data_IF_457396012106
#
_entry.id   IF_457396012106
#
_cell.length_a   1.000
_cell.length_b   1.000
_cell.length_c   1.000
_cell.angle_alpha   90.00
_cell.angle_beta   90.00
_cell.angle_gamma   90.00
#
_symmetry.space_group_name_H-M   'P 1'
#
loop_
_entity.id
_entity.type
_entity.pdbx_description
1 polymer ?
#
# COMPACT_ATOMS: atom_id res chain seq x y z
N UNK A 1 51.45 -38.92 13.86
CA UNK A 1 51.37 -37.61 13.42
C UNK A 1 49.35 -37.21 12.95
N UNK A 2 48.72 -36.73 13.57
CA UNK A 2 47.36 -36.21 13.78
C UNK A 2 46.93 -36.13 12.14
N UNK A 3 45.94 -36.79 11.60
CA UNK A 3 45.02 -36.42 10.92
C UNK A 3 44.22 -35.20 10.71
N UNK A 4 44.73 -34.37 10.12
CA UNK A 4 43.60 -33.22 9.58
C UNK A 4 42.62 -33.95 9.05
N UNK A 5 41.26 -33.78 9.74
CA UNK A 5 39.80 -34.24 8.62
C UNK A 5 39.61 -32.97 7.58
N UNK A 6 39.98 -33.35 6.53
CA UNK A 6 39.66 -32.62 5.23
C UNK A 6 38.41 -32.84 4.54
N UNK A 7 37.34 -32.33 5.64
CA UNK A 7 35.77 -33.43 5.40
C UNK A 7 35.45 -32.96 3.21
N UNK A 8 35.18 -34.33 3.16
CA UNK A 8 35.39 -34.29 1.76
C UNK A 8 34.07 -32.53 1.03
N UNK A 9 35.04 -32.23 0.31
CA UNK A 9 34.15 -31.18 -0.69
C UNK A 9 32.81 -31.63 -1.31
N UNK A 10 32.49 -32.69 -1.58
CA UNK A 10 31.07 -33.31 -1.97
C UNK A 10 30.40 -33.17 -0.56
N UNK A 11 31.02 -33.67 0.71
CA UNK A 11 30.32 -33.59 2.04
C UNK A 11 29.45 -32.32 2.18
N UNK A 12 30.42 -31.15 2.14
CA UNK A 12 30.39 -29.97 2.54
C UNK A 12 29.63 -29.55 1.62
N UNK A 13 29.71 -29.36 0.35
CA UNK A 13 28.51 -28.77 -0.54
C UNK A 13 27.06 -29.54 -0.72
N UNK A 14 27.17 -30.82 -0.41
CA UNK A 14 25.69 -31.45 0.08
C UNK A 14 24.90 -30.65 0.92
N UNK A 15 26.17 -30.59 2.38
CA UNK A 15 25.14 -30.38 3.69
C UNK A 15 24.84 -28.59 3.21
N UNK A 16 25.80 -27.71 2.67
CA UNK A 16 25.54 -26.49 2.20
C UNK A 16 24.15 -25.98 1.67
N UNK A 17 24.20 -26.90 0.25
CA UNK A 17 23.19 -27.10 -0.48
C UNK A 17 21.67 -27.32 0.56
N UNK A 18 21.67 -28.70 1.49
CA UNK A 18 20.47 -28.80 2.22
C UNK A 18 20.24 -27.65 3.50
N UNK A 19 21.41 -27.14 3.65
CA UNK A 19 21.06 -26.04 4.72
C UNK A 19 20.62 -24.77 3.89
N UNK A 20 20.68 -23.99 2.73
CA UNK A 20 20.09 -23.52 2.01
C UNK A 20 18.70 -23.71 1.23
N UNK A 21 18.45 -24.95 1.23
CA UNK A 21 17.14 -25.48 0.94
C UNK A 21 16.85 -24.84 2.20
N UNK A 22 16.77 -25.52 3.16
CA UNK A 22 15.93 -25.26 4.74
C UNK A 22 15.96 -24.15 5.11
N UNK A 23 16.87 -23.59 4.82
CA UNK A 23 16.86 -22.03 5.11
C UNK A 23 15.89 -21.09 3.69
N UNK A 24 16.00 -21.52 2.73
CA UNK A 24 14.55 -21.03 1.92
C UNK A 24 13.19 -21.75 2.21
N UNK A 25 12.92 -22.86 2.68
CA UNK A 25 11.66 -23.51 3.02
C UNK A 25 11.42 -22.80 4.31
N UNK A 26 11.93 -22.36 5.21
CA UNK A 26 11.86 -21.45 6.20
C UNK A 26 11.65 -20.08 5.94
N UNK A 27 12.17 -19.22 5.16
CA UNK A 27 12.02 -18.19 4.95
C UNK A 27 11.79 -17.54 4.06
N UNK A 28 10.68 -18.83 2.97
CA UNK A 28 10.22 -18.29 1.64
C UNK A 28 9.31 -17.01 1.69
N UNK A 29 8.94 -15.72 1.39
CA UNK A 29 8.05 -15.26 1.02
C UNK A 29 6.72 -15.85 0.79
N UNK A 30 5.61 -14.96 1.26
CA UNK A 30 4.46 -15.49 0.64
C UNK A 30 3.96 -15.35 -0.83
N UNK A 31 4.56 -14.47 -1.50
CA UNK A 31 4.14 -14.25 -2.60
C UNK A 31 5.14 -15.19 -3.25
N UNK A 32 5.85 -15.96 -3.25
CA UNK A 32 6.30 -17.18 -3.64
C UNK A 32 5.76 -18.77 -2.89
N UNK A 33 4.25 -18.68 -2.25
CA UNK A 33 4.35 -19.95 -1.66
C UNK A 33 4.74 -20.17 -0.38
N UNK A 34 5.38 -19.36 0.01
CA UNK A 34 6.18 -19.18 1.17
C UNK A 34 5.00 -18.73 2.38
N UNK A 35 5.58 -19.10 3.88
CA UNK A 35 4.62 -18.68 5.19
C UNK A 35 5.05 -17.09 5.50
N UNK A 36 6.29 -16.66 5.25
CA UNK A 36 6.54 -15.79 5.63
C UNK A 36 6.58 -14.57 4.95
N UNK A 37 5.84 -13.03 5.54
CA UNK A 37 6.05 -11.83 5.08
C UNK A 37 6.93 -10.65 5.98
N UNK A 38 7.34 -9.87 5.37
CA UNK A 38 8.81 -9.17 5.79
C UNK A 38 8.11 -7.32 5.59
N UNK A 39 7.85 -7.14 6.54
CA UNK A 39 7.75 -5.76 6.69
C UNK A 39 8.65 -4.62 7.41
N UNK A 40 8.91 -3.77 7.48
CA UNK A 40 9.64 -2.39 7.75
C UNK A 40 8.19 -1.82 8.47
N UNK A 41 8.53 -1.53 9.42
CA UNK A 41 7.80 -0.72 10.50
C UNK A 41 8.12 0.92 10.39
N UNK A 42 6.92 1.48 10.18
CA UNK A 42 6.74 2.93 9.37
C UNK A 42 5.94 3.29 10.75
N UNK A 43 6.48 4.25 11.62
CA UNK A 43 5.41 4.93 12.49
C UNK A 43 6.13 4.52 13.78
N UNK A 44 5.99 4.77 15.03
CA UNK A 44 6.04 5.03 16.24
C UNK A 44 4.53 4.37 16.86
N UNK A 45 3.47 3.40 16.43
CA UNK A 45 2.28 3.70 17.18
C UNK A 45 2.35 1.84 18.15
N UNK A 46 3.46 0.90 18.01
CA UNK A 46 3.94 -0.11 18.63
C UNK A 46 4.90 0.03 19.66
N UNK A 47 5.58 1.23 19.75
CA UNK A 47 6.77 1.72 20.37
C UNK A 47 6.30 1.76 22.18
N UNK A 48 7.39 1.41 23.32
CA UNK A 48 8.68 1.20 22.99
C UNK A 48 9.05 0.09 22.43
N UNK A 49 8.21 -1.33 22.52
CA UNK A 49 8.24 -2.46 21.87
C UNK A 49 8.93 -2.74 20.31
N UNK A 50 8.53 -1.60 19.54
CA UNK A 50 8.91 -1.72 18.04
C UNK A 50 9.27 -0.55 17.86
N UNK A 51 9.92 -0.32 17.17
CA UNK A 51 11.15 1.06 16.44
C UNK A 51 11.01 1.24 15.18
N UNK A 52 11.04 2.10 14.46
CA UNK A 52 10.88 2.27 13.07
C UNK A 52 12.11 1.95 12.33
N UNK A 53 12.11 1.69 11.49
CA UNK A 53 13.10 1.05 10.31
C UNK A 53 13.87 -0.47 11.21
N UNK A 54 12.71 -1.17 12.01
CA UNK A 54 12.81 -2.42 12.37
C UNK A 54 11.94 -2.77 11.03
N UNK A 55 12.67 -4.63 11.48
CA UNK A 55 12.68 -5.68 10.31
C UNK A 55 11.57 -6.46 11.59
N UNK A 56 10.62 -6.58 10.81
CA UNK A 56 9.37 -7.58 11.54
C UNK A 56 9.02 -8.38 10.44
N UNK A 57 9.38 -10.12 10.76
CA UNK A 57 8.64 -11.01 9.54
C UNK A 57 7.55 -11.96 10.41
N UNK A 58 6.72 -12.06 10.19
CA UNK A 58 5.21 -12.55 10.24
C UNK A 58 4.94 -13.76 9.40
N UNK A 59 4.71 -14.33 10.05
CA UNK A 59 3.89 -16.37 9.44
C UNK A 59 2.98 -16.31 9.85
N UNK A 60 1.84 -16.90 8.35
CA UNK A 60 0.23 -17.20 8.81
C UNK A 60 -0.01 -18.31 9.47
N UNK A 61 -0.59 -18.07 10.25
CA UNK A 61 -1.02 -19.14 11.50
C UNK A 61 -2.63 -19.59 10.90
N UNK A 62 -2.75 -20.76 11.74
CA UNK A 62 -3.84 -21.91 11.76
C UNK A 62 -4.92 -20.61 12.74
N UNK A 63 -4.45 -19.90 13.95
CA UNK A 63 -4.70 -19.53 14.93
C UNK A 63 -4.08 -17.95 15.62
N UNK A 64 -5.52 -17.02 15.46
CA UNK A 64 -4.67 -15.80 16.60
C UNK A 64 -4.98 -15.57 17.94
N UNK A 65 -4.57 -15.19 18.57
CA UNK A 65 -5.20 -14.72 20.46
C UNK A 65 -5.15 -13.47 20.68
N UNK A 66 -5.73 -13.26 21.46
CA UNK A 66 -5.59 -12.08 22.45
C UNK A 66 -4.22 -12.16 22.94
N UNK A 67 -3.73 -10.68 22.66
CA UNK A 67 -2.27 -10.51 22.67
C UNK A 67 -0.89 -10.78 21.92
N UNK A 68 -1.72 -11.16 20.88
CA UNK A 68 -0.62 -12.35 19.58
C UNK A 68 -0.53 -10.08 18.62
N UNK A 69 0.54 -10.18 18.37
CA UNK A 69 0.96 -8.72 17.76
C UNK A 69 0.71 -9.50 16.18
N UNK A 70 0.09 -8.97 15.37
CA UNK A 70 -0.22 -9.13 13.88
C UNK A 70 -0.07 -8.04 13.07
N UNK A 71 0.12 -8.33 11.76
CA UNK A 71 0.29 -7.80 11.00
C UNK A 71 -1.21 -8.29 10.05
N UNK A 72 -2.00 -6.90 9.54
CA UNK A 72 -3.51 -7.03 8.75
C UNK A 72 -3.67 -6.41 7.78
N UNK A 73 -4.28 -6.83 6.86
CA UNK A 73 -4.92 -5.38 5.47
C UNK A 73 -5.95 -4.85 5.98
N UNK A 74 -5.47 -2.99 6.26
CA UNK A 74 -6.57 -2.40 6.00
C UNK A 74 -6.84 -1.79 4.97
N UNK A 75 -8.16 -1.86 4.27
CA UNK A 75 -8.61 -0.80 2.99
C UNK A 75 -7.70 -0.04 2.24
N UNK A 76 -8.18 1.04 3.32
CA UNK A 76 -7.61 2.88 3.32
C UNK A 76 -6.35 3.09 3.32
N UNK A 77 -5.09 1.78 4.49
CA UNK A 77 -3.94 2.48 4.69
C UNK A 77 -3.14 1.32 4.67
N UNK A 78 -3.17 0.42 3.74
CA UNK A 78 -2.54 -1.45 3.67
C UNK A 78 -2.35 -1.65 4.99
N UNK A 79 -1.02 -2.72 5.16
CA UNK A 79 -0.53 -3.60 5.70
C UNK A 79 -0.07 -2.90 7.46
N UNK A 80 -1.15 -2.76 8.05
CA UNK A 80 -0.55 -2.33 9.55
C UNK A 80 -0.33 -3.48 10.65
N UNK A 81 0.50 -3.23 11.44
CA UNK A 81 1.07 -3.77 12.43
C UNK A 81 0.80 -3.69 13.63
N UNK A 82 -0.27 -4.58 14.55
CA UNK A 82 -0.71 -4.43 15.67
C UNK A 82 -0.99 -4.78 16.58
N UNK A 83 -1.56 -5.12 17.72
CA UNK A 83 -1.96 -5.90 18.76
C UNK A 83 -3.34 -6.38 18.73
N UNK A 84 -3.45 -7.88 19.02
CA UNK A 84 -4.81 -7.89 19.35
C UNK A 84 -5.33 -7.59 20.53
N UNK A 85 -6.19 -6.44 20.81
CA UNK A 85 -6.75 -6.54 21.68
C UNK A 85 -8.27 -7.53 22.55
N UNK A 86 -8.81 -7.94 21.61
CA UNK A 86 -9.85 -8.48 21.53
C UNK A 86 -10.20 -9.51 20.56
N UNK A 87 -11.62 -10.58 20.80
CA UNK A 87 -11.73 -10.88 19.57
C UNK A 87 -13.26 -11.17 20.34
N UNK A 88 -13.91 -10.80 19.00
CA UNK A 88 -15.67 -10.35 19.21
C UNK A 88 -16.45 -10.86 17.85
N UNK A 89 -17.08 -12.15 17.81
CA UNK A 89 -17.76 -12.34 16.42
C UNK A 89 -17.05 -12.94 15.25
N UNK A 90 -15.64 -13.21 15.20
CA UNK A 90 -15.07 -13.60 14.28
C UNK A 90 -13.86 -12.44 13.43
N UNK A 91 -13.79 -11.20 13.91
CA UNK A 91 -13.31 -10.31 14.24
C UNK A 91 -12.38 -9.84 15.08
N UNK A 92 -11.60 -9.22 15.26
CA UNK A 92 -10.44 -8.47 15.79
C UNK A 92 -10.34 -7.32 16.08
N UNK A 93 -10.24 -6.51 17.27
CA UNK A 93 -10.06 -5.23 18.12
C UNK A 93 -8.33 -5.10 17.83
N UNK A 94 -8.22 -3.91 17.31
CA UNK A 94 -6.64 -4.18 17.27
C UNK A 94 -6.59 -2.81 18.13
N UNK A 95 -5.10 -2.67 18.36
CA UNK A 95 -4.31 -2.00 19.02
C UNK A 95 -2.96 -1.29 18.93
N UNK A 96 -2.41 -0.22 18.49
CA UNK A 96 -1.18 0.12 18.41
C UNK A 96 -0.33 0.15 20.20
N UNK A 97 0.26 -0.50 20.52
CA UNK A 97 0.59 -0.47 22.04
C UNK A 97 1.20 0.84 22.37
N UNK A 98 2.01 2.29 21.75
CA UNK A 98 1.67 3.06 21.78
C UNK A 98 0.47 4.23 21.95
N UNK A 99 -0.54 3.60 21.37
CA UNK A 99 -1.80 4.59 20.94
C UNK A 99 -2.77 4.13 22.07
N UNK A 100 -3.43 5.76 22.64
CA UNK A 100 -4.62 5.33 23.17
C UNK A 100 -6.00 5.35 23.04
N UNK A 101 -6.18 5.30 21.81
CA UNK A 101 -7.22 4.65 20.72
C UNK A 101 -7.57 3.34 20.18
N UNK A 102 -8.18 2.92 19.97
CA UNK A 102 -8.58 1.42 19.64
C UNK A 102 -8.12 1.71 17.84
N UNK A 103 -7.99 0.95 16.70
CA UNK A 103 -8.18 1.04 15.73
C UNK A 103 -9.48 0.71 14.96
N UNK A 104 -9.88 1.94 14.45
CA UNK A 104 -11.54 1.67 13.76
C UNK A 104 -11.67 0.90 12.61
N UNK A 105 -11.03 0.49 11.87
CA UNK A 105 -11.39 -1.66 11.35
C UNK A 105 -10.91 -2.24 11.88
N UNK A 106 -11.78 -3.34 12.19
CA UNK A 106 -11.77 -4.50 12.86
C UNK A 106 -11.64 -5.71 11.48
N UNK A 107 -10.33 -6.11 11.23
CA UNK A 107 -10.12 -7.61 10.63
C UNK A 107 -10.41 -8.68 10.84
N UNK A 108 -11.36 -9.47 9.72
CA UNK A 108 -11.01 -11.01 10.26
C UNK A 108 -10.17 -12.06 10.38
N UNK A 109 -9.48 -12.94 10.78
CA UNK A 109 -8.91 -13.82 10.45
C UNK A 109 -8.62 -13.99 9.22
N UNK A 110 -9.09 -14.05 7.82
CA UNK A 110 -8.47 -13.74 6.42
C UNK A 110 -7.76 -12.81 6.17
N UNK A 111 -7.77 -11.99 7.11
CA UNK A 111 -7.61 -10.44 6.50
C UNK A 111 -6.04 -9.88 6.85
N UNK A 112 -5.89 -10.88 8.19
CA UNK A 112 -4.73 -10.93 8.91
C UNK A 112 -3.48 -11.70 8.30
N UNK A 113 -2.61 -11.13 7.67
CA UNK A 113 -1.46 -11.59 7.12
C UNK A 113 -0.94 -12.40 7.71
N UNK A 114 0.11 -12.48 8.73
CA UNK A 114 0.55 -13.42 9.65
C UNK A 114 0.69 -12.68 11.44
N UNK A 115 1.25 -13.53 12.42
CA UNK A 115 1.64 -12.94 13.39
C UNK A 115 3.23 -13.35 13.47
N UNK A 116 3.73 -12.26 14.30
CA UNK A 116 4.89 -12.06 14.44
C UNK A 116 5.45 -13.21 14.98
N UNK A 117 6.84 -13.62 13.98
CA UNK A 117 7.75 -14.17 14.63
C UNK A 117 8.92 -14.17 14.91
N UNK A 118 9.43 -12.91 13.83
CA UNK A 118 11.18 -12.49 14.39
C UNK A 118 10.55 -10.84 14.35
N UNK A 119 11.87 -10.32 15.23
CA UNK A 119 12.20 -8.51 14.95
C UNK A 119 13.82 -8.59 14.81
N UNK A 120 14.28 -8.03 14.14
CA UNK A 120 15.55 -7.53 13.61
C UNK A 120 15.84 -5.78 13.84
N UNK A 121 16.14 -5.96 14.92
CA UNK A 121 16.17 -4.25 15.57
C UNK A 121 17.21 -3.31 13.99
N UNK A 122 16.25 -2.54 13.64
CA UNK A 122 17.04 -1.26 12.40
C UNK A 122 17.78 -2.11 11.22
N UNK A 123 16.85 -3.36 10.76
CA UNK A 123 17.21 -3.86 9.84
C UNK A 123 16.42 -3.25 8.70
N UNK A 124 15.68 -3.13 8.99
CA UNK A 124 14.44 -2.66 7.61
C UNK A 124 15.40 -1.59 7.09
N UNK A 125 16.95 -0.32 7.57
CA UNK A 125 17.09 0.35 6.83
C UNK A 125 18.40 -0.18 5.96
N UNK A 126 18.79 -1.38 6.38
CA UNK A 126 19.96 -2.11 5.47
C UNK A 126 19.33 -2.89 4.19
N UNK A 127 18.17 -3.10 4.59
CA UNK A 127 17.03 -3.64 3.20
C UNK A 127 16.32 -2.38 2.78
N UNK A 128 16.01 -1.23 3.17
CA UNK A 128 16.03 0.03 2.44
C UNK A 128 17.24 0.01 1.13
N UNK A 129 18.57 0.31 1.85
CA UNK A 129 19.55 0.44 0.96
C UNK A 129 19.80 -0.13 0.10
N UNK A 130 19.50 -1.62 -0.05
CA UNK A 130 19.61 -2.94 -0.88
C UNK A 130 18.43 -2.88 -1.88
N UNK A 131 17.45 -2.39 -1.22
CA UNK A 131 15.97 -2.26 -2.36
C UNK A 131 16.62 -0.47 -3.46
N UNK A 132 17.28 0.28 -3.01
CA UNK A 132 17.97 1.12 -4.02
C UNK A 132 18.60 0.48 -5.40
N UNK A 133 18.40 1.19 -6.44
CA UNK A 133 19.59 0.68 -7.67
C UNK A 133 21.33 0.24 -7.44
N UNK A 134 21.36 1.61 -6.88
CA UNK A 134 22.75 1.60 -6.20
C UNK A 134 23.15 0.89 -5.10
N UNK A 135 22.40 0.58 -3.92
CA UNK A 135 22.83 -0.38 -3.32
C UNK A 135 22.52 -1.81 -3.91
N UNK A 136 22.20 -1.76 -4.72
CA UNK A 136 21.62 -3.77 -5.51
C UNK A 136 23.32 -3.95 -6.33
N UNK A 137 23.37 -2.49 -7.00
CA UNK A 137 24.96 -2.70 -7.78
C UNK A 137 25.84 -2.90 -6.76
N UNK A 138 26.06 -2.19 -5.81
CA UNK A 138 27.45 -2.90 -4.76
C UNK A 138 27.36 -4.29 -4.29
N UNK A 139 26.25 -4.99 -3.81
CA UNK A 139 25.88 -5.80 -3.39
C UNK A 139 26.12 -7.29 -4.68
N UNK A 140 25.86 -6.81 -5.67
CA UNK A 140 26.30 -7.58 -7.22
C UNK A 140 27.95 -7.55 -7.11
N UNK A 141 27.94 -6.50 -7.10
CA UNK A 141 29.90 -6.10 -7.10
C UNK A 141 30.53 -6.83 -6.40
N UNK A 142 30.44 -6.85 -4.56
CA UNK A 142 30.55 -7.39 -3.94
C UNK A 142 30.37 -8.96 -3.84
N UNK A 143 29.35 -9.54 -4.22
CA UNK A 143 29.16 -10.75 -4.10
C UNK A 143 30.38 -11.39 -5.78
N UNK A 144 30.29 -10.54 -6.43
CA UNK A 144 31.38 -11.28 -7.91
C UNK A 144 32.83 -11.49 -7.41
N UNK A 145 33.21 -9.99 -7.14
CA UNK A 145 34.54 -10.17 -6.31
C UNK A 145 34.44 -10.94 -5.30
N UNK A 146 34.18 -11.81 -4.37
CA UNK A 146 33.89 -12.68 -3.62
C UNK A 146 34.17 -13.97 -4.35
N UNK A 147 33.25 -14.01 -5.48
CA UNK A 147 33.32 -15.23 -6.30
C UNK A 147 34.76 -15.57 -6.88
N UNK A 148 34.96 -14.25 -7.33
CA UNK A 148 36.42 -14.47 -8.86
C UNK A 148 37.37 -14.44 -7.32
N UNK A 149 37.48 -14.14 -6.29
CA UNK A 149 38.33 -14.22 -5.60
C UNK A 149 38.49 -15.89 -5.13
N UNK A 150 37.44 -16.52 -4.67
CA UNK A 150 37.81 -18.02 -4.62
C UNK A 150 37.48 -18.68 -5.41
N UNK A 151 37.44 -18.42 -7.14
CA UNK A 151 37.65 -18.93 -8.12
C UNK A 151 39.18 -18.40 -8.65
N UNK A 152 39.79 -17.21 -8.29
CA UNK A 152 41.57 -17.43 -8.60
C UNK A 152 42.47 -18.30 -6.94
N UNK A 153 41.87 -18.19 -6.04
CA UNK A 153 42.35 -18.78 -4.70
C UNK A 153 42.66 -20.17 -4.92
N UNK A 154 41.61 -20.87 -5.92
CA UNK A 154 41.92 -22.07 -6.21
C UNK A 154 42.87 -22.60 -7.09
N UNK A 155 42.84 -21.08 -8.52
CA UNK A 155 43.64 -21.63 -9.28
C UNK A 155 45.58 -21.06 -9.02
N UNK A 156 45.18 -20.62 -8.14
CA UNK A 156 47.03 -20.03 -7.20
C UNK A 156 47.09 -21.54 -6.11
N UNK A 157 46.22 -21.86 -5.10
CA UNK A 157 46.75 -22.84 -4.84
C UNK A 157 46.92 -24.10 -4.95
N UNK A 158 46.38 -24.60 -6.22
CA UNK A 158 46.38 -25.73 -7.14
C UNK A 158 47.88 -25.71 -7.94
N UNK A 159 48.58 -24.51 -8.12
CA UNK A 159 49.70 -24.34 -8.63
C UNK A 159 51.13 -24.67 -7.75
N UNK A 160 50.44 -24.27 -6.53
CA UNK A 160 51.71 -24.65 -5.55
C UNK A 160 51.58 -26.03 -5.14
N UNK A 161 50.92 -27.05 -5.16
CA UNK A 161 50.87 -28.49 -4.78
C UNK A 161 51.75 -28.93 -6.08
N UNK A 162 51.41 -28.50 -7.47
CA UNK A 162 51.62 -28.89 -8.40
C UNK A 162 53.22 -28.64 -8.68
N UNK A 163 53.86 -27.66 -8.09
CA UNK A 163 55.29 -27.30 -7.94
C UNK A 163 55.85 -28.34 -7.31
N UNK A 164 55.71 -28.19 -6.16
CA UNK A 164 56.34 -28.74 -4.71
C UNK A 164 56.48 -30.50 -5.09
N UNK A 165 55.33 -30.86 -5.78
CA UNK A 165 55.83 -32.56 -6.04
C UNK A 165 56.24 -32.40 -7.26
N UNK A 166 56.37 -31.83 -8.10
CA UNK A 166 57.73 -31.36 -9.44
C UNK A 166 58.96 -31.32 -8.76
N UNK A 167 59.37 -30.33 -7.34
CA UNK A 167 60.67 -30.48 -6.99
C UNK A 167 61.60 -32.08 -6.37
N UNK A 168 60.88 -33.53 -6.34
CA UNK A 168 61.02 -34.63 -5.91
C UNK A 168 61.61 -35.47 -7.07
N UNK A 169 60.67 -35.39 -8.25
CA UNK A 169 61.07 -36.23 -9.52
C UNK A 169 61.67 -35.34 -10.36
N UNK A 170 63.07 -35.27 -10.21
CA UNK A 170 64.17 -35.04 -11.58
C UNK A 170 63.89 -36.18 -12.37
N UNK A 171 62.70 -35.86 -13.51
CA UNK A 171 63.04 -37.57 -14.44
C UNK A 171 61.41 -36.75 -15.06
N UNK A 172 61.90 -36.70 -16.86
CA UNK A 172 61.56 -36.66 -17.89
C UNK A 172 59.87 -36.80 -18.02
N UNK A 173 59.30 -35.66 -17.98
CA UNK A 173 57.92 -35.67 -18.66
C UNK A 173 57.61 -34.24 -19.45
N UNK A 174 58.20 -34.20 -20.75
CA UNK A 174 58.00 -32.87 -21.85
C UNK A 174 56.57 -32.91 -21.95
N UNK A 175 56.47 -32.30 -21.29
CA UNK A 175 54.89 -31.99 -21.53
C UNK A 175 54.36 -31.15 -22.71
N UNK A 176 53.61 -32.15 -23.52
CA UNK A 176 53.14 -32.24 -24.82
C UNK A 176 52.25 -31.10 -25.19
N UNK A 177 53.01 -29.73 -26.32
CA UNK A 177 52.12 -28.36 -26.49
C UNK A 177 50.76 -28.96 -27.09
N UNK A 178 50.10 -30.48 -27.43
CA UNK A 178 48.57 -30.86 -27.30
C UNK A 178 48.06 -30.78 -26.44
N UNK A 179 48.70 -31.04 -25.52
CA UNK A 179 47.33 -30.90 -23.96
C UNK A 179 47.28 -29.36 -23.12
N UNK A 180 48.07 -28.25 -23.95
CA UNK A 180 47.61 -27.11 -23.29
C UNK A 180 46.42 -26.84 -24.61
N UNK A 181 45.91 -27.07 -25.46
CA UNK A 181 45.49 -26.45 -26.35
C UNK A 181 43.87 -27.59 -25.99
N UNK A 182 44.05 -29.17 -25.23
CA UNK A 182 42.50 -29.32 -24.78
C UNK A 182 42.33 -29.40 -23.96
N UNK A 183 43.27 -28.58 -22.87
CA UNK A 183 42.58 -27.64 -21.61
C UNK A 183 42.06 -26.32 -22.18
N UNK A 184 42.34 -25.93 -22.86
CA UNK A 184 41.69 -24.48 -23.44
C UNK A 184 40.59 -24.73 -24.58
N UNK A 185 40.37 -25.31 -25.09
CA UNK A 185 39.12 -25.65 -25.26
C UNK A 185 38.53 -26.67 -24.55
N UNK A 186 38.68 -27.36 -23.00
CA UNK A 186 37.56 -27.25 -22.22
C UNK A 186 37.04 -25.99 -21.38
N UNK A 187 38.13 -24.92 -21.37
CA UNK A 187 37.67 -24.39 -20.54
C UNK A 187 36.78 -22.73 -21.42
N UNK A 188 36.76 -22.76 -22.82
CA UNK A 188 36.44 -22.19 -23.72
C UNK A 188 34.43 -22.69 -23.69
N UNK A 189 34.78 -24.23 -23.18
CA UNK A 189 33.72 -24.85 -23.56
C UNK A 189 32.60 -24.96 -22.36
N UNK A 190 33.46 -25.02 -21.00
CA UNK A 190 32.63 -24.38 -20.14
C UNK A 190 32.00 -22.85 -19.87
N UNK A 191 32.85 -22.61 -20.34
CA UNK A 191 32.56 -20.72 -20.19
C UNK A 191 31.13 -20.61 -21.17
N UNK A 192 31.20 -20.86 -22.47
CA UNK A 192 29.92 -21.01 -23.31
C UNK A 192 28.81 -21.79 -22.80
N UNK A 193 28.53 -22.88 -22.06
CA UNK A 193 27.82 -23.42 -21.24
C UNK A 193 27.47 -22.93 -20.08
N UNK A 194 27.92 -21.78 -19.21
CA UNK A 194 27.93 -20.99 -18.05
C UNK A 194 26.93 -19.79 -18.65
N UNK A 195 27.60 -19.24 -19.57
CA UNK A 195 26.18 -18.29 -20.23
C UNK A 195 25.11 -18.59 -21.07
N UNK A 196 25.37 -20.34 -21.66
CA UNK A 196 23.44 -20.71 -21.75
C UNK A 196 23.06 -20.52 -20.33
N UNK A 197 23.55 -21.58 -19.51
CA UNK A 197 22.98 -21.43 -18.36
C UNK A 197 22.29 -20.44 -17.33
N UNK A 198 23.37 -19.30 -17.80
CA UNK A 198 22.90 -17.70 -17.27
C UNK A 198 21.52 -17.64 -18.09
N UNK A 199 21.35 -17.13 -19.23
CA UNK A 199 20.68 -16.94 -19.99
C UNK A 199 19.31 -17.95 -20.44
N UNK A 200 19.33 -19.52 -20.03
CA UNK A 200 18.54 -19.91 -19.39
C UNK A 200 17.86 -19.56 -18.44
N UNK A 201 18.37 -19.15 -17.23
CA UNK A 201 17.44 -19.15 -15.75
C UNK A 201 17.31 -18.05 -15.99
N UNK A 202 17.63 -16.74 -16.39
CA UNK A 202 17.10 -15.20 -16.55
C UNK A 202 15.95 -15.50 -17.21
N UNK A 203 15.77 -16.13 -18.47
CA UNK A 203 14.42 -16.62 -19.14
C UNK A 203 13.35 -17.62 -18.72
N UNK A 204 13.86 -18.44 -17.46
CA UNK A 204 13.05 -18.91 -16.73
C UNK A 204 12.55 -18.56 -15.65
N UNK A 205 13.12 -17.49 -14.47
CA UNK A 205 12.73 -16.89 -13.64
C UNK A 205 11.63 -16.09 -14.27
N UNK A 206 11.96 -14.96 -15.85
CA UNK A 206 11.39 -14.18 -16.47
C UNK A 206 9.53 -14.96 -16.90
N UNK A 207 9.75 -16.43 -17.02
CA UNK A 207 8.77 -16.70 -17.14
C UNK A 207 7.98 -16.98 -16.10
N UNK A 208 8.37 -17.27 -15.45
CA UNK A 208 7.51 -17.58 -14.02
C UNK A 208 7.20 -16.36 -13.35
N UNK A 209 7.45 -14.77 -13.15
CA UNK A 209 7.28 -13.90 -13.00
C UNK A 209 6.23 -13.53 -13.99
N UNK A 210 6.30 -13.88 -15.44
CA UNK A 210 5.33 -13.26 -16.02
C UNK A 210 4.06 -13.99 -16.15
N UNK A 211 4.33 -15.52 -15.98
CA UNK A 211 3.04 -16.20 -15.95
C UNK A 211 2.35 -16.95 -14.49
N UNK A 212 2.83 -16.36 -13.62
CA UNK A 212 2.37 -16.02 -12.51
C UNK A 212 1.55 -14.77 -12.31
N UNK A 213 1.55 -14.00 -13.16
CA UNK A 213 1.28 -12.76 -13.14
C UNK A 213 -0.31 -12.26 -14.03
N UNK A 214 -0.65 -11.63 -13.82
CA UNK A 214 -2.68 -11.74 -14.63
C UNK A 214 -2.28 -10.48 -15.83
N UNK A 215 -2.45 -10.72 -16.82
CA UNK A 215 -2.46 -10.35 -17.97
C UNK A 215 -2.95 -8.45 -17.54
N UNK A 216 -3.99 -8.71 -17.02
CA UNK A 216 -4.80 -7.37 -16.72
C UNK A 216 -4.59 -6.97 -15.19
N UNK A 217 -4.66 -5.57 -14.74
CA UNK A 217 -4.71 -5.27 -13.49
C UNK A 217 -6.04 -4.59 -13.17
N UNK A 218 -6.21 -4.23 -12.40
CA UNK A 218 -7.59 -3.31 -11.69
C UNK A 218 -7.05 -2.31 -10.98
N UNK A 219 -7.08 -0.99 -11.51
CA UNK A 219 -6.40 0.48 -11.27
C UNK A 219 -7.80 1.01 -10.95
N UNK A 220 -7.76 1.97 -9.85
CA UNK A 220 -8.80 2.84 -9.51
C UNK A 220 -9.21 3.57 -10.28
N UNK A 221 -10.33 4.05 -10.59
CA UNK A 221 -10.55 4.89 -12.02
C UNK A 221 -11.83 6.09 -11.07
N UNK A 222 -11.75 6.82 -9.94
CA UNK A 222 -13.05 7.10 -8.84
C UNK A 222 -13.03 8.57 -9.70
N UNK A 223 -14.58 8.36 -10.04
CA UNK A 223 -15.11 9.87 -10.49
C UNK A 223 -15.04 10.92 -9.03
N UNK A 224 -14.49 12.01 -9.41
CA UNK A 224 -15.06 13.27 -7.73
C UNK A 224 -16.19 13.76 -8.49
N UNK A 225 -16.50 13.85 -7.12
CA UNK A 225 -18.05 14.54 -7.43
C UNK A 225 -18.22 16.04 -6.04
N UNK A 226 -18.44 16.88 -6.31
CA UNK A 226 -18.52 18.10 -5.24
C UNK A 226 -19.98 19.00 -4.96
N UNK A 227 -19.93 18.47 -3.46
CA UNK A 227 -21.45 18.71 -3.01
C UNK A 227 -21.05 20.64 -2.43
N UNK A 228 -21.94 21.57 -3.34
CA UNK A 228 -22.38 22.79 -2.66
C UNK A 228 -23.24 23.16 -1.76
N UNK A 229 -23.11 23.95 -1.00
CA UNK A 229 -24.30 24.84 -0.38
C UNK A 229 -23.78 26.59 0.10
N UNK A 230 -24.82 26.80 -0.01
CA UNK A 230 -24.37 28.55 0.26
C UNK A 230 -25.98 28.93 1.15
N UNK A 231 -25.36 29.13 2.57
CA UNK A 231 -26.62 30.06 3.24
C UNK A 231 -26.52 31.68 2.61
N UNK A 232 -27.93 31.98 3.23
CA UNK A 232 -28.29 33.40 3.19
C UNK A 232 -29.18 33.45 4.99
N UNK A 233 -29.01 34.54 5.25
CA UNK A 233 -30.03 34.44 6.33
C UNK A 233 -30.42 36.02 6.41
N UNK A 234 -31.84 36.69 6.70
CA UNK A 234 -32.47 37.69 6.71
C UNK A 234 -33.19 37.85 7.73
N UNK A 235 -33.30 39.49 8.57
CA UNK A 235 -34.64 39.62 8.96
C UNK A 235 -35.38 40.81 8.32
N UNK A 236 -36.54 41.07 8.48
CA UNK A 236 -36.93 43.00 8.39
C UNK A 236 -36.25 43.65 9.80
N UNK A 237 -36.01 44.73 9.33
CA UNK A 237 -35.76 45.35 10.83
C UNK A 237 -35.83 47.07 10.66
N UNK A 238 -36.79 47.73 11.45
CA UNK A 238 -36.98 49.16 11.71
C UNK A 238 -35.65 50.27 11.18
N UNK A 239 -36.25 50.84 10.76
CA UNK A 239 -34.89 51.56 9.48
C UNK A 239 -34.62 52.94 9.96
N UNK A 240 -34.45 52.89 11.49
CA UNK A 240 -34.48 53.60 12.41
C UNK A 240 -32.95 53.27 13.63
N UNK A 241 -32.63 51.87 13.56
CA UNK A 241 -31.29 50.96 13.93
C UNK A 241 -30.48 50.37 12.70
N UNK A 242 -30.47 49.96 11.55
CA UNK A 242 -29.76 49.82 10.70
C UNK A 242 -30.02 50.84 9.19
N UNK A 243 -28.69 50.96 9.18
CA UNK A 243 -28.74 51.53 7.36
C UNK A 243 -29.33 51.51 6.36
N UNK A 244 -29.91 49.60 6.59
CA UNK A 244 -31.17 49.12 5.24
C UNK A 244 -32.26 49.07 5.93
N UNK A 245 -33.09 48.58 5.38
CA UNK A 245 -34.54 47.73 6.08
C UNK A 245 -34.50 46.51 6.27
N UNK A 246 -33.47 45.84 5.35
CA UNK A 246 -33.14 44.18 6.35
C UNK A 246 -31.63 44.59 6.86
N UNK A 247 -32.23 43.35 7.17
CA UNK A 247 -30.74 42.58 8.39
C UNK A 247 -30.42 41.49 7.07
N UNK A 248 -28.86 41.60 7.14
CA UNK A 248 -28.14 40.25 5.66
C UNK A 248 -27.06 39.23 6.55
N UNK A 249 -26.65 38.44 5.81
CA UNK A 249 -25.99 37.73 5.87
C UNK A 249 -24.07 38.12 6.66
N UNK A 250 -24.04 37.50 7.95
CA UNK A 250 -23.17 38.89 8.74
C UNK A 250 -23.51 39.59 9.65
N UNK A 251 -24.73 39.77 9.63
CA UNK A 251 -24.69 41.26 10.39
C UNK A 251 -25.90 40.18 11.56
N UNK A 252 -25.23 40.96 13.13
CA UNK A 252 -25.85 40.05 14.10
C UNK A 252 -26.98 40.41 14.74
N UNK A 253 -27.72 39.40 15.19
CA UNK A 253 -29.40 39.86 14.73
C UNK A 253 -29.66 39.78 16.62
N UNK A 254 -30.20 40.85 16.60
CA UNK A 254 -30.70 41.45 18.48
C UNK A 254 -31.57 40.71 18.14
N UNK A 255 -32.02 40.23 19.41
CA UNK A 255 -33.17 39.63 19.72
C UNK A 255 -34.18 40.28 20.15
N UNK A 256 -34.06 41.39 20.61
CA UNK A 256 -35.15 42.87 20.80
C UNK A 256 -36.19 43.54 19.71
N UNK A 257 -34.99 42.74 18.63
CA UNK A 257 -35.55 43.74 17.26
C UNK A 257 -36.54 42.37 17.27
N UNK A 258 -35.33 41.48 16.64
CA UNK A 258 -36.21 40.29 15.56
C UNK A 258 -36.65 38.91 16.92
N UNK A 259 -37.90 38.67 16.45
CA UNK A 259 -38.18 37.35 17.34
C UNK A 259 -37.92 36.07 16.32
N UNK A 260 -37.90 36.21 15.46
CA UNK A 260 -37.90 35.32 14.38
C UNK A 260 -36.63 35.82 13.23
N UNK A 261 -36.64 34.91 12.24
CA UNK A 261 -35.69 35.19 10.68
C UNK A 261 -35.21 34.01 10.18
N UNK A 262 -35.68 34.41 8.90
CA UNK A 262 -35.79 33.42 7.64
C UNK A 262 -34.28 32.83 7.08
N UNK A 263 -33.80 31.92 6.61
CA UNK A 263 -32.89 31.17 6.93
C UNK A 263 -32.81 29.96 5.58
N UNK A 264 -31.99 30.76 4.37
CA UNK A 264 -32.26 30.00 3.30
C UNK A 264 -30.69 29.31 2.52
N UNK A 265 -31.18 27.86 1.95
CA UNK A 265 -29.97 27.30 1.75
C UNK A 265 -30.00 26.88 0.26
N UNK A 266 -29.21 26.69 -0.38
CA UNK A 266 -29.42 26.45 -1.70
C UNK A 266 -28.11 25.09 -1.90
N UNK A 267 -28.74 24.19 -2.15
CA UNK A 267 -27.60 23.02 -2.46
C UNK A 267 -27.29 22.67 -4.10
N UNK A 268 -26.39 22.34 -4.27
CA UNK A 268 -26.03 21.95 -5.83
C UNK A 268 -24.78 21.18 -5.82
N UNK A 269 -25.60 20.09 -6.82
CA UNK A 269 -24.08 18.62 -6.56
C UNK A 269 -23.67 18.77 -8.00
N UNK A 270 -22.31 18.76 -8.35
CA UNK A 270 -21.55 19.09 -9.79
C UNK A 270 -20.60 17.61 -9.57
N UNK A 271 -20.88 17.15 -10.77
CA UNK A 271 -19.39 16.12 -11.45
C UNK A 271 -19.39 16.40 -12.22
N UNK A 272 -18.03 16.06 -13.02
CA UNK A 272 -17.24 16.00 -14.20
C UNK A 272 -18.12 15.33 -15.12
N UNK A 273 -18.58 13.61 -14.62
CA UNK A 273 -19.34 12.80 -14.92
C UNK A 273 -20.93 12.87 -14.84
N UNK A 274 -21.73 12.60 -15.72
CA UNK A 274 -23.33 12.53 -15.89
C UNK A 274 -24.04 12.55 -14.96
N UNK A 275 -24.70 12.55 -14.23
CA UNK A 275 -25.59 12.50 -13.30
C UNK A 275 -26.62 12.39 -13.18
N UNK A 276 -27.36 10.95 -12.95
CA UNK A 276 -28.59 10.42 -13.46
C UNK A 276 -29.20 9.76 -12.12
N UNK A 277 -30.42 9.55 -11.95
CA UNK A 277 -31.25 8.83 -10.91
C UNK A 277 -31.22 9.04 -9.66
N UNK A 278 -31.45 10.39 -9.44
CA UNK A 278 -31.49 11.34 -8.59
C UNK A 278 -32.83 10.96 -7.53
N UNK A 279 -32.75 10.28 -6.63
CA UNK A 279 -33.35 9.76 -5.34
C UNK A 279 -32.64 10.36 -3.72
N UNK A 280 -33.67 11.00 -2.64
CA UNK A 280 -33.41 11.01 -1.81
C UNK A 280 -34.32 11.90 -0.94
N UNK A 281 -33.77 12.30 0.25
CA UNK A 281 -34.41 13.34 1.39
C UNK A 281 -33.96 14.71 1.39
N UNK A 282 -34.58 15.60 2.17
CA UNK A 282 -33.99 16.68 2.78
C UNK A 282 -34.60 17.43 3.58
N UNK A 283 -34.05 17.97 4.54
CA UNK A 283 -34.65 18.71 5.66
C UNK A 283 -33.70 19.17 6.34
N UNK A 284 -34.04 20.66 7.05
CA UNK A 284 -33.50 21.56 7.83
C UNK A 284 -33.90 20.90 9.09
N UNK A 285 -33.70 21.28 10.34
CA UNK A 285 -33.52 20.92 11.54
C UNK A 285 -32.22 22.08 12.43
N UNK A 286 -32.89 23.25 13.55
CA UNK A 286 -31.91 23.83 14.61
C UNK A 286 -31.61 22.55 15.41
N UNK A 287 -30.16 22.93 16.07
CA UNK A 287 -29.98 22.16 17.11
C UNK A 287 -29.24 23.15 18.14
N UNK A 288 -29.87 23.38 18.95
CA UNK A 288 -29.71 24.17 20.51
C UNK A 288 -28.58 23.10 21.29
N UNK A 289 -27.47 23.56 21.50
CA UNK A 289 -25.99 23.40 22.20
C UNK A 289 -25.93 24.25 23.31
N UNK A 290 -25.03 23.19 24.72
CA UNK A 290 -24.75 24.20 25.72
C UNK A 290 -23.27 22.91 25.73
N UNK A 291 -22.30 24.12 26.57
CA UNK A 291 -20.96 23.75 26.63
C UNK A 291 -20.74 22.58 27.45
N UNK A 292 -21.76 21.86 27.99
CA UNK A 292 -21.89 20.75 29.14
C UNK A 292 -21.51 19.75 28.23
N UNK A 293 -22.04 19.88 26.54
CA UNK A 293 -22.30 18.78 25.65
C UNK A 293 -24.05 18.45 26.08
N UNK A 294 -24.78 18.84 26.46
CA UNK A 294 -26.22 18.50 26.43
C UNK A 294 -27.18 19.47 24.76
N UNK A 295 -27.41 18.83 23.90
CA UNK A 295 -28.28 19.25 22.87
C UNK A 295 -29.42 19.01 22.47
N UNK A 296 -29.88 19.76 22.15
CA UNK A 296 -31.81 19.22 21.94
C UNK A 296 -31.85 20.00 20.24
N UNK A 297 -32.72 18.77 19.27
CA UNK A 297 -32.66 19.40 18.10
C UNK A 297 -34.62 20.13 17.73
N UNK A 298 -34.48 20.52 16.86
CA UNK A 298 -35.63 21.37 17.04
C UNK A 298 -36.20 21.05 15.19
N UNK A 299 -37.58 21.00 14.98
CA UNK A 299 -37.32 20.49 13.29
C UNK A 299 -38.03 22.23 12.34
N UNK A 300 -37.20 22.30 11.62
CA UNK A 300 -37.31 23.69 10.86
C UNK A 300 -38.22 23.65 9.44
N UNK A 301 -37.79 22.11 9.22
CA UNK A 301 -38.85 22.04 7.60
C UNK A 301 -39.26 20.73 7.53
N UNK A 302 -40.50 20.18 7.14
CA UNK A 302 -40.36 18.40 7.05
C UNK A 302 -39.53 17.94 6.25
N UNK A 303 -39.35 16.60 6.34
CA UNK A 303 -38.67 16.07 5.25
C UNK A 303 -39.41 15.87 3.91
N UNK A 304 -38.97 16.26 3.03
CA UNK A 304 -39.21 16.21 1.52
C UNK A 304 -38.40 15.36 0.74
N UNK A 305 -38.88 14.84 -0.34
CA UNK A 305 -38.59 14.09 -1.54
C UNK A 305 -37.60 14.90 -2.06
N UNK A 306 -36.46 14.44 -2.20
CA UNK A 306 -35.54 15.00 -3.79
C UNK A 306 -35.44 14.51 -5.18
N UNK A 307 -35.61 14.69 -6.24
CA UNK A 307 -35.10 13.96 -7.58
C UNK A 307 -34.00 14.96 -8.50
N UNK A 308 -34.00 16.38 -7.87
CA UNK A 308 -33.43 17.16 -8.65
C UNK A 308 -31.68 17.81 -7.76
N UNK A 309 -30.65 18.13 -8.73
CA UNK A 309 -29.40 18.36 -8.47
C UNK A 309 -28.83 19.68 -7.87
N UNK A 310 -30.22 19.96 -8.04
CA UNK A 310 -29.96 22.05 -7.61
C UNK A 310 -31.23 22.49 -7.31
N UNK A 311 -31.12 22.94 -5.82
CA UNK A 311 -32.78 23.29 -5.35
C UNK A 311 -31.87 24.25 -3.90
N UNK A 312 -33.25 25.06 -3.81
CA UNK A 312 -33.24 25.98 -2.24
C UNK A 312 -34.26 25.30 -1.68
N UNK A 313 -34.16 25.53 -0.35
CA UNK A 313 -35.49 26.02 0.54
C UNK A 313 -35.00 26.82 2.03
N UNK A 314 -36.38 27.10 2.27
CA UNK A 314 -35.98 28.02 3.28
C UNK A 314 -36.78 27.89 4.61
N UNK A 315 -36.32 28.07 5.52
CA UNK A 315 -37.26 27.86 6.93
C UNK A 315 -37.17 28.97 7.32
N UNK A 316 -38.05 29.47 8.60
CA UNK A 316 -38.04 30.59 9.69
C UNK A 316 -37.85 30.04 10.77
N UNK A 317 -36.91 30.62 11.66
CA UNK A 317 -36.71 30.32 12.58
C UNK A 317 -36.84 31.22 13.57
N UNK A 318 -37.51 30.37 15.08
CA UNK A 318 -38.27 31.08 15.26
C UNK A 318 -37.83 31.10 16.79
N UNK A 319 -37.09 32.26 17.25
CA UNK A 319 -36.35 32.44 18.43
C UNK A 319 -36.83 32.25 19.85
N UNK A 320 -38.31 32.28 20.21
CA UNK A 320 -38.96 32.37 20.96
C UNK A 320 -39.40 30.03 21.32
N UNK A 321 -39.25 29.96 20.22
CA UNK A 321 -39.26 28.41 20.49
C UNK A 321 -37.83 27.99 20.88
N UNK A 322 -36.84 28.66 20.46
CA UNK A 322 -35.31 28.70 20.99
C UNK A 322 -35.68 28.89 22.16
N UNK A 323 -36.07 29.84 23.12
CA UNK A 323 -36.18 29.98 24.18
C UNK A 323 -36.98 28.89 25.11
N UNK A 324 -37.96 28.73 24.23
CA UNK A 324 -38.87 27.76 25.45
C UNK A 324 -38.00 26.62 25.59
N UNK A 325 -37.32 25.90 24.45
CA UNK A 325 -36.66 25.17 24.76
C UNK A 325 -35.17 25.38 25.63
N UNK A 326 -34.88 26.06 25.97
CA UNK A 326 -33.56 26.55 27.09
C UNK A 326 -34.24 26.49 28.71
N UNK A 327 -35.51 27.40 28.51
CA UNK A 327 -36.16 27.45 29.58
C UNK A 327 -36.13 26.15 30.13
N UNK A 328 -36.68 25.30 29.19
CA UNK A 328 -37.16 23.73 30.11
C UNK A 328 -36.14 22.74 30.12
N UNK A 329 -35.15 23.04 29.72
CA UNK A 329 -33.73 22.61 29.89
C UNK A 329 -33.00 23.31 31.68
N UNK A 330 -32.82 24.73 31.54
CA UNK A 330 -32.70 24.92 32.28
C UNK A 330 -33.80 24.95 34.32
N UNK A 331 -34.84 25.17 34.10
CA UNK A 331 -35.78 24.93 34.89
C UNK A 331 -35.78 22.95 35.44
N UNK A 332 -35.41 22.43 34.46
CA UNK A 332 -35.28 20.73 34.41
C UNK A 332 -33.91 20.57 35.54
N UNK A 333 -33.26 21.15 34.82
CA UNK A 333 -31.24 20.81 35.40
C UNK A 333 -30.62 21.44 36.63
N UNK A 334 -31.60 22.54 36.39
CA UNK A 334 -30.94 23.92 37.13
C UNK A 334 -29.51 24.31 36.86
N UNK A 335 -29.13 23.87 35.63
CA UNK A 335 -27.87 24.49 35.18
C UNK A 335 -28.54 25.71 34.47
N UNK A 336 -27.63 26.56 34.12
CA UNK A 336 -27.87 28.03 33.83
C UNK A 336 -26.71 28.74 32.69
N UNK A 337 -26.84 28.89 31.64
CA UNK A 337 -25.81 29.34 30.87
C UNK A 337 -26.28 30.22 29.93
N UNK A 338 -25.21 31.10 30.18
CA UNK A 338 -25.00 32.91 29.51
C UNK A 338 -25.30 32.92 27.98
N UNK A 339 -24.70 31.69 27.37
CA UNK A 339 -24.62 31.30 25.97
C UNK A 339 -24.85 29.94 25.49
N UNK A 340 -25.80 29.77 24.73
CA UNK A 340 -25.87 29.03 23.92
C UNK A 340 -25.44 28.80 22.37
N UNK A 341 -25.57 27.98 21.62
CA UNK A 341 -25.02 27.81 20.21
C UNK A 341 -26.45 26.98 19.52
N UNK A 342 -26.82 28.35 18.63
CA UNK A 342 -27.74 27.35 17.51
C UNK A 342 -26.93 26.80 16.15
N UNK A 343 -27.23 25.66 15.77
CA UNK A 343 -26.43 25.10 14.75
C UNK A 343 -28.03 24.96 13.41
N UNK A 344 -27.92 25.73 12.45
CA UNK A 344 -28.94 25.22 11.54
C UNK A 344 -28.30 24.56 10.33
N UNK A 345 -28.91 23.01 10.21
CA UNK A 345 -28.15 22.07 9.54
C UNK A 345 -29.00 21.58 8.48
N UNK A 346 -29.07 21.92 7.35
CA UNK A 346 -29.47 21.83 6.75
C UNK A 346 -28.97 19.57 5.99
N UNK A 347 -29.63 18.98 6.16
CA UNK A 347 -29.77 17.23 6.41
C UNK A 347 -30.16 16.89 4.68
N UNK A 348 -29.04 16.63 3.98
CA UNK A 348 -29.28 16.38 2.11
C UNK A 348 -28.93 14.80 2.43
N UNK A 349 -29.40 13.54 1.95
CA UNK A 349 -29.31 12.71 1.64
C UNK A 349 -29.47 12.19 0.34
N UNK A 350 -28.95 11.58 -0.49
CA UNK A 350 -29.26 11.43 -2.09
C UNK A 350 -28.53 10.26 -2.04
N UNK A 351 -29.13 9.37 -3.09
CA UNK A 351 -28.54 8.02 -3.65
C UNK A 351 -28.50 8.79 -5.36
N UNK A 352 -27.79 8.66 -6.45
CA UNK A 352 -27.86 8.20 -7.20
C UNK A 352 -26.77 7.99 -8.31
N UNK A 353 -26.64 7.94 -9.06
CA UNK A 353 -25.32 7.51 -10.66
C UNK A 353 -24.79 8.60 -11.10
N UNK A 354 -23.36 8.71 -10.70
CA UNK A 354 -22.34 9.47 -11.53
C UNK A 354 -21.58 8.47 -12.30
N UNK A 355 -21.66 8.92 -13.52
CA UNK A 355 -20.70 8.13 -14.81
C UNK A 355 -21.16 6.69 -14.73
N UNK A 356 -22.52 6.23 -14.39
CA UNK A 356 -23.34 4.89 -14.24
C UNK A 356 -23.16 4.07 -12.97
N UNK A 357 -22.56 4.97 -12.10
CA UNK A 357 -21.99 4.09 -10.92
C UNK A 357 -22.81 4.32 -9.63
N UNK A 358 -23.58 3.19 -9.12
CA UNK A 358 -24.09 3.98 -7.30
C UNK A 358 -23.36 5.04 -6.36
N UNK A 359 -23.92 5.59 -5.75
CA UNK A 359 -23.43 6.61 -4.91
C UNK A 359 -24.32 6.96 -4.39
N UNK A 360 -24.12 7.23 -2.78
CA UNK A 360 -24.83 7.28 -1.47
C UNK A 360 -23.82 8.38 -1.21
N UNK A 361 -24.48 9.75 -0.97
CA UNK A 361 -23.98 10.92 -0.51
C UNK A 361 -24.94 11.70 0.79
N UNK A 362 -24.35 11.94 1.49
CA UNK A 362 -24.74 12.78 2.78
C UNK A 362 -24.14 14.01 3.06
N UNK A 363 -24.70 15.43 2.84
CA UNK A 363 -24.00 16.30 3.17
C UNK A 363 -25.43 17.27 4.12
N UNK A 364 -24.23 17.33 5.47
CA UNK A 364 -24.60 18.11 6.54
C UNK A 364 -23.80 19.14 6.70
N UNK A 365 -23.75 20.26 6.14
CA UNK A 365 -23.21 21.33 6.78
C UNK A 365 -23.92 21.83 7.75
N UNK A 366 -22.98 22.56 9.09
CA UNK A 366 -23.05 23.72 9.99
C UNK A 366 -23.17 24.82 9.72
N UNK A 367 -24.48 25.44 9.99
CA UNK A 367 -24.34 27.20 10.21
C UNK A 367 -24.57 27.18 11.75
N UNK A 368 -23.32 28.19 12.23
CA UNK A 368 -23.22 27.82 13.63
C UNK A 368 -23.83 29.61 13.85
N UNK A 369 -24.64 29.67 14.87
CA UNK A 369 -24.57 30.80 15.75
C UNK A 369 -24.59 30.87 17.16
N UNK A 370 -23.79 32.25 17.80
CA UNK A 370 -23.63 31.99 19.36
C UNK A 370 -24.93 33.23 19.43
N UNK A 371 -25.52 32.58 20.53
CA UNK A 371 -26.70 33.04 21.33
C UNK A 371 -26.20 33.59 22.97
N UNK A 372 -26.86 34.67 22.96
CA UNK A 372 -27.06 35.00 24.28
C UNK A 372 -28.32 35.84 24.13
N UNK A 373 -28.35 36.52 25.42
CA UNK A 373 -29.77 37.30 26.02
C UNK A 373 -30.36 38.08 24.97
N UNK A 374 -29.04 39.38 24.31
CA UNK A 374 -29.02 40.00 23.85
C UNK A 374 -29.21 40.44 22.10
N UNK A 375 -28.15 38.98 21.66
CA UNK A 375 -28.08 38.71 20.28
C UNK A 375 -27.53 37.17 19.86
N UNK A 376 -28.13 36.89 18.66
CA UNK A 376 -26.94 36.25 17.63
C UNK A 376 -26.02 37.13 16.71
N UNK A 377 -24.62 35.82 17.02
CA UNK A 377 -23.78 36.33 16.33
C UNK A 377 -22.97 35.23 15.39
N UNK A 378 -22.87 34.97 14.19
CA UNK A 378 -22.22 33.80 13.57
C UNK A 378 -20.82 33.85 14.03
N UNK A 379 -20.95 32.03 14.46
CA UNK A 379 -19.29 31.84 15.18
C UNK A 379 -18.42 31.84 13.45
N UNK A 380 -17.39 33.00 13.98
CA UNK A 380 -16.04 32.40 12.63
C UNK A 380 -15.23 31.79 13.31
N UNK A 381 -15.03 30.89 12.87
CA UNK A 381 -13.50 29.75 12.87
C UNK A 381 -13.02 30.64 12.50
N UNK A 382 -11.45 30.83 13.12
CA UNK A 382 -10.16 31.71 12.70
C UNK A 382 -9.66 30.99 11.68
N UNK A 383 -9.55 29.83 11.22
CA UNK A 383 -9.40 28.77 10.36
C UNK A 383 -10.16 28.53 8.59
N UNK A 384 -11.37 29.25 9.23
CA UNK A 384 -12.29 29.75 7.64
C UNK A 384 -12.81 31.08 7.79
N UNK A 385 -12.63 31.53 5.97
CA UNK A 385 -12.78 33.01 5.85
C UNK A 385 -14.36 32.93 6.40
N UNK A 386 -15.77 34.37 5.65
CA UNK A 386 -16.99 34.38 6.03
C UNK A 386 -17.41 33.96 5.08
N UNK A 387 -16.97 33.79 3.86
CA UNK A 387 -17.15 33.14 2.61
C UNK A 387 -17.67 31.96 2.89
N UNK A 388 -16.43 31.07 3.39
CA UNK A 388 -15.98 29.44 3.16
C UNK A 388 -17.30 29.24 4.33
N UNK A 389 -17.85 29.76 5.54
CA UNK A 389 -18.63 29.26 6.45
C UNK A 389 -19.84 29.62 5.61
N UNK A 390 -20.54 30.52 4.89
CA UNK A 390 -21.83 30.82 3.79
C UNK A 390 -21.67 30.00 2.77
N UNK A 391 -20.53 28.78 2.49
CA UNK A 391 -20.42 28.23 1.00
C UNK A 391 -19.67 26.94 1.30
N UNK A 392 -20.46 26.24 2.46
CA UNK A 392 -19.57 25.08 2.55
C UNK A 392 -19.88 23.82 1.40
N UNK A 393 -18.36 23.21 1.41
CA UNK A 393 -18.40 22.25 -0.09
C UNK A 393 -17.82 21.10 0.97
N UNK A 394 -18.15 19.87 0.32
CA UNK A 394 -17.78 18.61 0.61
C UNK A 394 -17.51 17.63 -0.84
N UNK A 395 -16.12 17.28 -0.82
CA UNK A 395 -15.92 16.35 -2.09
C UNK A 395 -16.26 14.96 -1.55
N UNK A 396 -16.82 14.14 -2.67
CA UNK A 396 -16.76 13.20 -2.67
C UNK A 396 -16.58 11.98 -3.77
N UNK A 397 -16.29 10.85 -3.75
CA UNK A 397 -15.95 9.99 -4.78
C UNK A 397 -16.62 8.48 -4.78
N UNK A 398 -17.02 8.41 -6.59
CA UNK A 398 -18.00 7.65 -6.86
C UNK A 398 -16.54 6.34 -6.99
N UNK A 399 -16.50 5.52 -6.70
CA UNK A 399 -15.65 4.69 -6.66
C UNK A 399 -16.21 3.50 -7.89
N UNK A 400 -15.02 3.45 -8.49
CA UNK A 400 -14.64 2.35 -9.64
C UNK A 400 -13.31 2.00 -9.84
N UNK A 401 -13.50 0.61 -10.92
CA UNK A 401 -12.27 0.18 -11.71
C UNK A 401 -12.41 -0.26 -13.15
N UNK A 402 -10.93 0.20 -13.45
CA UNK A 402 -11.18 0.78 -15.14
C UNK A 402 -9.55 -0.74 -15.20
N UNK A 403 -10.16 -1.90 -15.99
CA UNK A 403 -8.74 -3.14 -16.18
C UNK A 403 -7.91 -2.11 -17.39
N UNK A 404 -6.49 -2.37 -17.09
CA UNK A 404 -5.31 -1.77 -17.30
C UNK A 404 -4.41 -3.06 -17.83
N UNK A 405 -3.45 -3.11 -18.88
CA UNK A 405 -2.54 -3.81 -18.84
C UNK A 405 -1.61 -4.12 -17.81
N UNK A 406 -1.10 -5.24 -17.38
CA UNK A 406 -0.22 -5.25 -16.01
C UNK A 406 1.29 -5.07 -16.78
N UNK A 407 1.97 -4.44 -15.68
CA UNK A 407 3.27 -4.37 -15.78
C UNK A 407 4.20 -5.13 -14.92
N UNK A 408 5.26 -5.78 -14.92
CA UNK A 408 6.17 -5.99 -14.04
C UNK A 408 7.06 -4.67 -14.06
N UNK A 409 7.87 -4.68 -12.59
CA UNK A 409 9.19 -4.31 -12.46
C UNK A 409 10.39 -5.02 -12.56
N UNK A 410 11.14 -5.07 -13.72
CA UNK A 410 12.25 -5.38 -13.75
C UNK A 410 13.70 -4.87 -13.83
N UNK A 411 14.28 -4.82 -12.41
CA UNK A 411 15.39 -3.93 -12.71
C UNK A 411 14.89 -2.39 -13.36
N UNK A 412 13.94 -1.90 -12.39
CA UNK A 412 13.49 -0.64 -12.55
C UNK A 412 12.83 -0.54 -14.04
N UNK A 413 12.68 -1.42 -14.51
CA UNK A 413 12.06 -1.32 -15.82
C UNK A 413 10.80 -1.63 -15.57
N UNK A 414 9.32 -1.08 -16.11
CA UNK A 414 8.44 -1.73 -16.37
C UNK A 414 8.01 -2.41 -18.17
N UNK A 415 7.68 -3.45 -17.33
CA UNK A 415 7.67 -4.45 -18.75
C UNK A 415 6.32 -5.13 -18.81
N UNK A 416 5.27 -4.69 -20.26
CA UNK A 416 3.71 -5.02 -19.95
C UNK A 416 4.09 -6.70 -19.85
N UNK A 417 3.48 -7.58 -19.24
CA UNK A 417 3.23 -8.77 -18.32
C UNK A 417 2.73 -9.53 -19.74
N UNK A 418 2.26 -9.51 -21.05
CA UNK A 418 1.79 -10.00 -22.34
C UNK A 418 3.33 -10.08 -22.85
N UNK A 419 4.18 -8.82 -23.15
CA UNK A 419 5.47 -8.58 -23.51
C UNK A 419 6.80 -9.09 -22.81
N UNK A 420 6.18 -9.46 -21.11
CA UNK A 420 7.46 -10.38 -20.95
C UNK A 420 7.34 -11.94 -21.31
N UNK A 421 6.01 -12.52 -21.20
CA UNK A 421 6.03 -13.62 -21.54
C UNK A 421 6.00 -14.33 -22.67
N UNK A 422 6.23 -13.06 -23.66
CA UNK A 422 6.46 -13.76 -25.26
C UNK A 422 8.28 -13.73 -25.28
N UNK A 423 8.67 -12.51 -24.27
CA UNK A 423 10.27 -12.60 -24.46
C UNK A 423 10.81 -13.85 -23.86
N UNK A 424 10.23 -14.28 -22.87
CA UNK A 424 10.60 -15.34 -22.37
C UNK A 424 10.41 -17.09 -23.19
N UNK A 425 9.62 -16.64 -23.21
CA UNK A 425 9.33 -18.45 -24.40
C UNK A 425 10.31 -18.05 -25.53
N UNK A 426 10.78 -17.05 -26.47
CA UNK A 426 11.30 -16.98 -27.79
C UNK A 426 13.24 -17.17 -26.96
N UNK A 427 13.03 -16.55 -25.37
CA UNK A 427 14.44 -16.87 -24.99
C UNK A 427 14.79 -18.43 -24.51
N UNK A 428 13.96 -18.92 -24.23
CA UNK A 428 14.03 -20.35 -23.59
C UNK A 428 14.10 -21.30 -25.40
N UNK A 429 13.47 -20.91 -26.35
CA UNK A 429 13.28 -21.12 -27.29
C UNK A 429 14.90 -21.48 -28.18
N UNK A 430 15.10 -20.15 -28.30
CA UNK A 430 16.72 -19.81 -28.53
C UNK A 430 18.00 -20.86 -27.78
N UNK A 431 17.42 -20.36 -26.67
CA UNK A 431 18.73 -21.33 -25.70
C UNK A 431 19.21 -22.48 -25.77
N UNK A 432 17.28 -23.21 -26.07
CA UNK A 432 17.43 -24.18 -26.65
C UNK A 432 18.21 -25.27 -27.59
N UNK A 433 18.01 -24.33 -28.60
CA UNK A 433 18.49 -24.01 -30.11
C UNK A 433 19.94 -24.14 -30.40
N UNK A 434 20.57 -22.92 -29.27
CA UNK A 434 21.68 -23.15 -29.33
C UNK A 434 22.75 -23.88 -28.25
N UNK A 435 22.13 -24.53 -27.50
CA UNK A 435 22.20 -25.72 -26.79
C UNK A 435 22.58 -27.20 -27.85
N UNK A 436 21.38 -27.23 -28.47
CA UNK A 436 21.26 -28.32 -29.69
C UNK A 436 22.56 -27.90 -30.81
N UNK A 437 22.27 -26.82 -31.16
CA UNK A 437 23.59 -26.38 -32.12
C UNK A 437 24.78 -26.37 -31.59
N UNK A 438 25.37 -26.02 -30.61
CA UNK A 438 26.55 -26.74 -29.60
C UNK A 438 26.82 -28.40 -29.33
N UNK A 439 25.89 -28.65 -29.03
CA UNK A 439 25.81 -30.52 -28.79
C UNK A 439 26.10 -31.12 -29.89
N UNK A 440 25.53 -30.49 -31.45
CA UNK A 440 25.67 -31.29 -32.34
C UNK A 440 27.23 -30.99 -33.03
N UNK A 441 27.75 -29.86 -32.89
CA UNK A 441 29.20 -29.03 -33.56
C UNK A 441 30.14 -29.84 -32.79
N UNK A 442 30.16 -30.05 -30.97
CA UNK A 442 31.15 -30.71 -30.76
C UNK A 442 30.81 -32.02 -30.78
N UNK A 443 29.48 -32.85 -30.86
CA UNK A 443 29.69 -34.15 -31.15
C UNK A 443 30.30 -34.81 -32.25
N UNK A 444 30.32 -33.66 -33.95
CA UNK A 444 30.91 -33.83 -34.54
C UNK A 444 32.51 -33.80 -34.75
N UNK A 445 33.22 -33.07 -33.57
CA UNK A 445 34.35 -32.83 -33.28
C UNK A 445 34.93 -34.52 -32.25
N UNK A 446 34.50 -35.11 -31.16
CA UNK A 446 34.72 -35.73 -31.12
C UNK A 446 34.93 -37.10 -31.72
N UNK A 447 34.49 -37.31 -32.55
CA UNK A 447 33.76 -38.74 -34.10
C UNK A 447 35.40 -38.38 -34.60
N UNK A 448 35.34 -37.42 -35.20
CA UNK A 448 36.70 -36.96 -36.01
C UNK A 448 38.36 -37.48 -35.26
N UNK A 449 38.24 -37.21 -33.72
CA UNK A 449 39.08 -37.57 -33.04
C UNK A 449 39.68 -38.78 -32.78
N UNK A 450 38.63 -39.11 -32.73
CA UNK A 450 38.49 -40.72 -32.31
C UNK A 450 38.88 -41.76 -33.69
N UNK A 451 38.03 -41.34 -35.34
CA UNK A 451 38.63 -41.92 -36.58
C UNK A 451 39.82 -41.44 -36.52
N UNK A 452 40.64 -40.19 -36.65
CA UNK A 452 42.27 -40.03 -37.01
C UNK A 452 43.33 -40.70 -35.56
N UNK A 453 42.83 -41.16 -34.84
CA UNK A 453 43.41 -42.18 -34.35
C UNK A 453 43.34 -43.85 -34.48
N UNK A 454 42.06 -44.05 -34.28
CA UNK A 454 42.19 -45.50 -35.52
C UNK A 454 42.92 -45.46 -36.81
N UNK A 455 42.94 -44.71 -37.52
CA UNK A 455 43.42 -44.59 -38.79
C UNK A 455 45.27 -44.38 -38.36
N UNK A 456 45.93 -43.60 -37.44
CA UNK A 456 47.15 -43.35 -37.12
C UNK A 456 47.46 -45.17 -36.65
N UNK A 457 46.98 -46.10 -35.67
CA UNK A 457 47.07 -47.54 -35.57
C UNK A 457 46.89 -48.37 -36.80
N UNK A 458 46.04 -48.27 -37.36
CA UNK A 458 46.43 -48.91 -38.68
C UNK A 458 47.35 -48.64 -39.67
N UNK A 459 47.71 -47.53 -39.83
CA UNK A 459 48.79 -47.30 -40.90
C UNK A 459 50.16 -47.54 -40.24
N UNK A 460 50.41 -48.24 -38.72
CA UNK A 460 51.56 -48.30 -38.03
C UNK A 460 51.91 -49.67 -37.83
N UNK A 461 50.74 -50.50 -37.68
CA UNK A 461 51.12 -52.06 -38.03
C UNK A 461 51.59 -52.32 -39.93
#
# INVERSE_FOLDING_TARGET
MKDKNTVSHPVFSAFLLILVISCWILFAPSEVGGQTTYIILIGNSMEPGFHINDLVLVRTSREYRVNDIVAYKQPDVGVVFHRIRQSQNGYFVMKGDHNSWEDSYHPTANEVVGKLWIRIPKAGLILTVFRTPIGFTFLVIIITLLLLFFIFSDWIIGRKQRNKRNSCESGFFKINHKDKNVMDMYNKLSDFLYIIFAFFFAAFFLAIASFSSPIESSISDDYEFMNYGTFSYSSEVPDDIYDNETLNSGDPIYRQINDRFMVSFTYELKSEMPISAIEGTYQMVGIISEASGWEKTIQLTAPALINIKKFTSSAEVNLNIVQSVIDNFEEQTGITSNRYTLTIQPQVNLACKIGGRKVINVFTPEFQFSMDDQKLVLIQDNSKTATDILNPTQVGVAAGFRKSANTLSILGLKINVLLARIISVYLIVAVIIAALWFSVKNGYLQLNHLRSRVIRKVVKK
#
